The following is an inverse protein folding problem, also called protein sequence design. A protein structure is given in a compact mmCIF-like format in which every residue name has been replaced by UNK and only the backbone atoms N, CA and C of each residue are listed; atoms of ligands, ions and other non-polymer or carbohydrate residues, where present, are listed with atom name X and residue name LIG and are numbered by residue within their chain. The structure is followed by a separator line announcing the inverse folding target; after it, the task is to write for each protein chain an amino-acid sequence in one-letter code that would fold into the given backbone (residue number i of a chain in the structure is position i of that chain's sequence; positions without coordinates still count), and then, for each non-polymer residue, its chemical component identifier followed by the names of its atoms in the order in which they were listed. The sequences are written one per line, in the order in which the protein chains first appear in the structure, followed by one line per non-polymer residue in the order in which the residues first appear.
data_IF_427646320341
#
_entry.id   IF_427646320341
#
_cell.length_a   1.000
_cell.length_b   1.000
_cell.length_c   1.000
_cell.angle_alpha   90.00
_cell.angle_beta   90.00
_cell.angle_gamma   90.00
#
_symmetry.space_group_name_H-M   'P 1'
#
loop_
_entity.id
_entity.type
_entity.pdbx_description
1 polymer ?
#
# COMPACT_ATOMS: atom_id res chain seq x y z
N UNK A 1 -5.32 18.79 18.16
CA UNK A 1 -6.42 17.94 17.54
C UNK A 1 -6.03 17.52 15.75
N UNK A 2 -6.35 16.65 15.56
CA UNK A 2 -5.47 16.01 14.03
C UNK A 2 -6.47 16.48 13.42
N UNK A 3 -6.36 17.29 12.28
CA UNK A 3 -7.51 17.92 11.86
C UNK A 3 -7.50 17.26 10.46
N UNK A 4 -8.33 16.48 10.13
CA UNK A 4 -8.54 15.71 8.69
C UNK A 4 -10.08 16.39 7.93
N UNK A 5 -10.73 17.46 8.97
CA UNK A 5 -11.59 17.53 8.14
C UNK A 5 -11.83 18.10 6.36
N UNK A 6 -10.94 18.29 5.50
CA UNK A 6 -11.31 18.56 4.22
C UNK A 6 -10.23 17.29 3.62
N UNK A 7 -10.21 15.93 4.22
CA UNK A 7 -9.29 14.90 3.04
C UNK A 7 -10.30 14.04 3.05
N UNK A 8 -11.54 14.14 3.83
CA UNK A 8 -12.85 12.71 3.90
C UNK A 8 -14.08 13.41 3.34
N UNK A 9 -14.38 12.92 2.39
CA UNK A 9 -16.00 13.97 1.84
C UNK A 9 -16.72 11.86 1.01
N UNK A 10 -18.02 12.13 1.22
CA UNK A 10 -19.16 11.23 1.03
C UNK A 10 -19.29 10.81 -0.14
N UNK A 11 -18.84 12.42 -1.03
CA UNK A 11 -19.42 12.22 -2.74
C UNK A 11 -18.08 11.41 -3.30
N UNK A 12 -17.05 10.99 -2.83
CA UNK A 12 -16.04 10.11 -3.41
C UNK A 12 -16.30 8.09 -3.84
N UNK A 13 -16.27 7.65 -4.73
CA UNK A 13 -15.45 6.45 -5.06
C UNK A 13 -15.58 5.84 -4.13
N UNK A 14 -14.38 5.93 -3.20
CA UNK A 14 -13.89 5.58 -2.04
C UNK A 14 -14.88 5.55 -0.71
N UNK A 15 -15.07 4.47 -0.19
CA UNK A 15 -15.68 4.24 1.16
C UNK A 15 -15.14 5.28 2.02
N UNK A 16 -15.38 5.41 3.24
CA UNK A 16 -15.39 6.54 3.90
C UNK A 16 -14.06 6.03 5.10
N UNK A 17 -14.27 4.84 5.26
CA UNK A 17 -13.13 4.02 5.95
C UNK A 17 -12.15 4.62 5.51
N UNK A 18 -11.78 4.15 4.15
CA UNK A 18 -10.76 3.83 3.82
C UNK A 18 -9.84 5.54 3.17
N UNK A 19 -10.69 6.49 3.11
CA UNK A 19 -10.42 7.69 2.97
C UNK A 19 -9.56 7.89 4.15
N UNK A 20 -10.04 7.61 5.48
CA UNK A 20 -10.16 7.97 6.93
C UNK A 20 -8.25 7.18 6.71
N UNK A 21 -8.18 6.05 6.53
CA UNK A 21 -6.63 5.29 6.08
C UNK A 21 -5.86 5.97 5.69
N UNK A 22 -6.32 6.41 4.26
CA UNK A 22 -5.42 6.62 3.27
C UNK A 22 -4.53 8.42 3.85
N UNK A 23 -5.61 8.94 4.46
CA UNK A 23 -5.41 10.62 5.12
C UNK A 23 -4.34 10.18 6.40
N UNK A 24 -4.98 9.21 7.52
CA UNK A 24 -3.61 8.88 8.60
C UNK A 24 -2.67 8.57 8.19
N UNK A 25 -2.66 7.44 7.42
CA UNK A 25 -0.97 6.76 6.68
C UNK A 25 -0.36 7.65 5.92
N UNK A 26 -0.98 9.48 5.37
CA UNK A 26 0.03 9.96 4.32
C UNK A 26 0.45 10.60 5.46
N UNK A 27 -0.23 10.99 6.66
CA UNK A 27 0.03 12.30 7.93
C UNK A 27 1.41 11.43 8.56
N UNK A 28 1.29 10.30 9.35
CA UNK A 28 2.38 9.05 9.49
C UNK A 28 3.59 9.37 8.90
N UNK A 29 3.47 8.96 7.41
CA UNK A 29 4.42 8.93 6.22
C UNK A 29 5.33 10.18 6.33
N UNK A 30 4.65 11.27 5.96
CA UNK A 30 4.77 12.54 6.01
C UNK A 30 5.64 13.28 7.42
N UNK A 31 5.31 12.21 8.37
CA UNK A 31 6.07 12.57 9.80
C UNK A 31 4.96 13.89 10.09
N UNK A 32 4.37 14.28 9.72
CA UNK A 32 3.35 14.57 10.51
C UNK A 32 2.63 14.52 11.93
N UNK A 33 2.25 12.96 11.87
CA UNK A 33 2.34 12.28 13.16
C UNK A 33 3.53 11.19 13.46
N UNK A 34 3.98 11.32 14.61
CA UNK A 34 5.40 11.57 14.79
C UNK A 34 4.85 9.92 15.36
N UNK A 35 6.12 8.80 15.54
CA UNK A 35 5.65 7.34 15.92
C UNK A 35 5.78 7.55 17.42
N UNK A 36 4.82 6.62 17.91
CA UNK A 36 4.55 6.52 19.85
C UNK A 36 3.35 7.68 19.82
N UNK A 37 3.13 8.53 18.98
CA UNK A 37 1.95 9.73 18.87
C UNK A 37 0.98 8.79 19.51
N UNK A 38 0.05 9.10 20.28
CA UNK A 38 -1.21 8.61 21.06
C UNK A 38 -2.40 9.49 19.50
N UNK A 39 -2.78 8.20 18.87
CA UNK A 39 -4.06 8.72 18.27
C UNK A 39 -5.40 9.32 18.77
N UNK A 40 -6.25 10.11 18.53
CA UNK A 40 -7.49 10.20 19.37
C UNK A 40 -8.87 8.63 19.38
N UNK A 41 -9.35 9.08 20.40
CA UNK A 41 -10.50 7.91 20.92
C UNK A 41 -11.49 8.15 19.17
N UNK A 42 -11.64 6.52 19.12
CA UNK A 42 -12.82 6.44 17.77
C UNK A 42 -13.59 7.63 18.50
N UNK A 43 -14.54 8.12 19.29
CA UNK A 43 -15.21 9.06 19.44
C UNK A 43 -14.76 9.83 19.14
N UNK A 44 -13.74 10.50 19.49
CA UNK A 44 -13.37 12.28 19.34
C UNK A 44 -13.42 12.22 17.59
N UNK A 45 -12.83 11.29 17.39
CA UNK A 45 -12.34 11.16 15.95
C UNK A 45 -13.37 11.42 14.90
N UNK A 46 -14.61 10.71 15.72
CA UNK A 46 -15.96 10.60 15.00
C UNK A 46 -16.62 11.86 15.01
N UNK A 47 -16.53 12.26 15.91
CA UNK A 47 -17.52 13.40 16.24
C UNK A 47 -16.48 14.84 15.50
N UNK A 48 -15.24 15.20 15.45
CA UNK A 48 -14.39 16.02 14.60
C UNK A 48 -14.86 15.80 13.16
N UNK A 49 -15.01 14.65 12.54
CA UNK A 49 -15.49 13.98 11.40
C UNK A 49 -16.58 14.35 10.70
N UNK A 50 -17.31 14.03 11.73
CA UNK A 50 -18.85 13.96 11.58
C UNK A 50 -19.32 13.05 10.87
N UNK A 51 -18.77 11.18 10.87
CA UNK A 51 -19.04 10.14 10.68
C UNK A 51 -19.39 9.45 11.82
N UNK A 52 -19.77 8.12 11.39
CA UNK A 52 -20.12 7.27 12.15
C UNK A 52 -19.25 6.90 12.98
N UNK A 53 -19.29 5.77 14.30
CA UNK A 53 -18.18 5.87 14.86
C UNK A 53 -17.77 4.06 14.08
N UNK A 54 -18.36 3.42 13.94
CA UNK A 54 -18.19 2.22 13.00
C UNK A 54 -16.90 2.54 12.30
N UNK A 55 -17.01 3.71 11.46
CA UNK A 55 -16.17 3.52 9.96
C UNK A 55 -14.77 3.99 11.00
N UNK A 56 -14.84 5.08 12.10
CA UNK A 56 -13.44 5.28 12.59
C UNK A 56 -13.01 3.64 13.03
N UNK A 57 -13.73 2.82 13.49
CA UNK A 57 -12.92 1.63 14.12
C UNK A 57 -12.16 0.71 13.02
N UNK A 58 -13.24 0.62 12.46
CA UNK A 58 -13.02 -0.14 11.25
C UNK A 58 -11.75 0.25 10.57
N UNK A 59 -11.61 1.74 10.52
CA UNK A 59 -10.29 2.49 9.81
C UNK A 59 -9.24 2.48 10.73
N UNK A 60 -9.41 2.50 11.79
CA UNK A 60 -8.28 1.81 12.85
C UNK A 60 -7.40 0.62 12.77
N UNK A 61 -8.86 -0.09 12.96
CA UNK A 61 -8.56 -1.95 12.77
C UNK A 61 -7.93 -2.22 11.35
N UNK A 62 -8.10 -1.73 10.30
CA UNK A 62 -7.42 -1.67 8.97
C UNK A 62 -5.79 -0.84 9.69
N UNK A 63 -5.54 0.39 10.28
CA UNK A 63 -4.32 0.64 10.65
C UNK A 63 -3.14 0.00 11.25
N UNK A 64 -3.77 -1.10 12.15
CA UNK A 64 -3.21 -1.65 12.86
C UNK A 64 -3.23 -3.05 11.90
N UNK A 65 -3.86 -3.69 11.94
CA UNK A 65 -3.66 -4.67 10.91
C UNK A 65 -2.20 -4.57 9.56
N UNK A 66 -2.50 -3.45 9.35
CA UNK A 66 -1.43 -2.84 8.17
C UNK A 66 -0.10 -2.31 9.21
N UNK A 67 -0.22 -2.56 10.26
CA UNK A 67 1.25 -2.20 11.60
C UNK A 67 1.74 -0.64 11.27
N UNK A 68 0.38 0.10 11.12
CA UNK A 68 0.58 1.75 10.97
C UNK A 68 0.20 2.34 12.43
N UNK A 69 -0.51 1.33 13.05
CA UNK A 69 -0.56 1.80 14.41
C UNK A 69 -0.58 0.21 15.38
N UNK A 70 -0.85 0.58 16.55
CA UNK A 70 -0.66 -0.43 17.98
C UNK A 70 -2.05 0.20 18.76
N UNK A 71 -2.63 -0.95 19.11
CA UNK A 71 -3.52 -0.76 20.58
C UNK A 71 -3.08 -1.14 21.04
N UNK A 72 -2.66 -0.34 22.35
CA UNK A 72 -2.14 -0.31 24.03
C UNK A 72 -3.23 -0.71 24.53
N UNK A 73 -3.45 -1.72 25.49
CA UNK A 73 -4.46 -2.33 26.75
C UNK A 73 -4.72 -0.86 27.81
N UNK A 74 -5.82 -0.50 27.51
CA UNK A 74 -6.03 0.92 28.41
C UNK A 74 -5.58 1.96 28.06
N UNK A 75 -4.37 2.44 27.77
CA UNK A 75 -3.95 3.57 27.25
C UNK A 75 -4.34 4.11 25.81
N UNK A 76 -5.01 3.35 24.93
CA UNK A 76 -5.50 3.45 23.31
C UNK A 76 -4.41 3.61 22.02
N UNK A 77 -4.73 3.93 20.92
CA UNK A 77 -3.82 3.53 19.77
C UNK A 77 -2.65 3.96 19.50
N UNK A 78 -1.69 3.96 19.27
CA UNK A 78 -0.49 4.71 18.96
C UNK A 78 0.48 4.46 17.67
N UNK A 79 0.75 5.27 17.23
CA UNK A 79 1.33 5.76 15.80
C UNK A 79 2.45 4.45 15.92
N UNK A 80 2.94 3.16 15.30
CA UNK A 80 3.73 2.48 14.87
C UNK A 80 5.36 2.73 13.79
N UNK A 81 6.27 2.24 14.43
CA UNK A 81 7.35 2.55 13.21
C UNK A 81 7.38 1.52 11.84
N UNK A 82 6.26 2.10 10.92
CA UNK A 82 6.34 1.30 9.49
C UNK A 82 7.81 2.16 8.37
N UNK A 83 8.40 1.93 9.34
CA UNK A 83 9.70 2.48 8.53
C UNK A 83 9.66 2.07 7.12
N UNK A 84 9.52 3.09 6.16
CA UNK A 84 8.95 2.77 4.51
C UNK A 84 10.14 1.91 4.50
N UNK A 85 9.79 0.56 3.91
CA UNK A 85 10.65 -0.39 3.51
C UNK A 85 11.24 0.94 1.62
N UNK A 86 11.87 1.36 1.53
CA UNK A 86 12.59 2.07 0.98
C UNK A 86 13.44 1.08 0.15
N UNK A 87 12.74 1.28 -1.08
CA UNK A 87 13.83 -0.09 -1.69
C UNK A 87 15.18 0.48 -2.04
N UNK A 88 15.70 -0.43 -1.56
CA UNK A 88 17.28 0.52 -1.68
C UNK A 88 17.43 0.45 -3.40
N UNK A 89 18.18 2.17 -3.04
CA UNK A 89 18.11 3.29 -3.84
C UNK A 89 19.61 2.59 -5.01
N UNK A 90 18.56 1.57 -5.71
CA UNK A 90 19.50 0.56 -6.71
C UNK A 90 19.87 1.82 -7.56
N UNK A 91 20.84 2.15 -7.81
CA UNK A 91 22.32 2.83 -8.37
C UNK A 91 21.35 2.56 -9.95
N UNK A 92 20.51 3.21 -10.31
CA UNK A 92 20.26 2.81 -12.17
C UNK A 92 21.43 2.23 -12.84
N UNK A 93 22.33 1.68 -12.40
CA UNK A 93 23.57 0.83 -13.30
C UNK A 93 22.66 0.44 -14.29
N UNK A 94 22.26 1.00 -15.59
CA UNK A 94 22.00 0.45 -16.91
C UNK A 94 22.40 -1.06 -16.62
N UNK A 95 21.49 -1.58 -17.06
CA UNK A 95 21.37 -3.68 -16.79
C UNK A 95 22.44 -3.71 -18.46
N UNK A 96 23.36 -3.74 -18.79
CA UNK A 96 23.87 -3.93 -20.30
C UNK A 96 23.20 -4.59 -20.63
N UNK A 97 22.49 -4.26 -21.69
CA UNK A 97 21.81 -4.96 -22.65
C UNK A 97 22.86 -6.74 -23.28
N UNK A 98 22.22 -7.75 -22.58
CA UNK A 98 22.89 -9.10 -22.94
C UNK A 98 22.75 -9.00 -24.80
N UNK A 99 23.89 -8.90 -25.14
CA UNK A 99 23.99 -9.04 -26.93
C UNK A 99 23.06 -10.43 -27.35
N UNK A 100 22.23 -10.37 -27.83
CA UNK A 100 21.34 -11.29 -28.35
C UNK A 100 22.36 -12.35 -28.55
N UNK A 101 22.47 -13.45 -28.40
CA UNK A 101 23.60 -14.88 -28.76
C UNK A 101 23.68 -15.03 -30.13
N UNK A 102 25.13 -15.10 -30.35
CA UNK A 102 25.60 -15.63 -32.28
C UNK A 102 24.32 -16.35 -32.09
N UNK A 103 23.94 -16.40 -34.16
CA UNK A 103 23.30 -17.33 -34.61
C UNK A 103 24.13 -18.78 -34.41
N UNK A 104 23.01 -19.45 -34.23
CA UNK A 104 23.69 -20.88 -33.85
C UNK A 104 24.57 -21.30 -32.68
N UNK A 105 24.59 -20.38 -31.83
CA UNK A 105 24.93 -20.52 -30.16
C UNK A 105 24.09 -21.43 -29.25
N UNK A 106 24.63 -22.19 -29.35
CA UNK A 106 23.38 -23.44 -28.13
C UNK A 106 23.93 -22.77 -27.34
N UNK A 107 23.20 -22.37 -26.05
CA UNK A 107 22.94 -22.19 -24.72
C UNK A 107 22.33 -23.39 -23.73
N UNK A 108 23.02 -23.67 -22.66
CA UNK A 108 22.13 -24.64 -21.68
C UNK A 108 21.24 -24.12 -21.32
N UNK A 109 19.94 -24.34 -21.29
CA UNK A 109 18.99 -23.90 -20.72
C UNK A 109 18.00 -22.87 -20.84
N UNK A 110 18.38 -22.30 -22.03
CA UNK A 110 17.48 -21.75 -23.22
C UNK A 110 16.62 -22.40 -24.15
N UNK A 111 15.26 -22.05 -23.75
CA UNK A 111 14.33 -22.73 -24.88
C UNK A 111 14.43 -21.81 -26.71
N UNK A 112 14.17 -22.74 -27.91
CA UNK A 112 13.90 -22.09 -28.87
C UNK A 112 12.91 -21.33 -29.10
N UNK A 113 12.62 -19.92 -28.82
CA UNK A 113 11.43 -19.03 -28.77
C UNK A 113 10.57 -19.46 -29.91
N UNK A 114 11.16 -19.95 -31.20
CA UNK A 114 10.36 -20.24 -32.64
C UNK A 114 9.59 -21.28 -32.93
N UNK A 115 10.26 -22.41 -31.51
CA UNK A 115 9.28 -23.70 -31.42
C UNK A 115 8.39 -23.40 -30.03
N UNK A 116 8.29 -22.16 -29.83
CA UNK A 116 7.11 -21.75 -28.71
C UNK A 116 5.64 -21.77 -29.44
N UNK A 117 4.58 -22.23 -28.72
CA UNK A 117 3.41 -21.59 -29.55
C UNK A 117 2.46 -20.06 -28.95
N UNK A 118 3.18 -19.39 -29.54
CA UNK A 118 2.58 -18.51 -28.66
C UNK A 118 1.03 -17.88 -29.09
N UNK A 119 0.71 -18.41 -30.14
CA UNK A 119 -0.79 -17.79 -30.74
C UNK A 119 -1.76 -18.74 -29.36
N UNK A 120 -1.44 -20.15 -29.71
CA UNK A 120 -2.28 -20.80 -28.91
C UNK A 120 -2.04 -20.57 -27.58
N UNK A 121 -1.37 -20.58 -27.05
CA UNK A 121 -0.69 -19.97 -25.66
C UNK A 121 -1.39 -18.61 -25.32
N UNK A 122 -1.51 -17.90 -25.92
CA UNK A 122 -1.84 -16.34 -25.57
C UNK A 122 -3.64 -16.70 -25.59
N UNK A 123 -3.96 -17.32 -26.58
CA UNK A 123 -5.68 -17.71 -26.44
C UNK A 123 -6.31 -17.94 -25.07
N UNK A 124 -4.79 -19.02 -24.45
CA UNK A 124 -5.47 -19.66 -23.15
C UNK A 124 -5.30 -19.09 -21.94
N UNK A 125 -4.40 -18.26 -21.72
CA UNK A 125 -4.16 -16.98 -21.40
C UNK A 125 -4.91 -16.03 -21.17
N UNK A 126 -5.80 -15.71 -22.04
CA UNK A 126 -6.83 -14.67 -22.42
C UNK A 126 -7.94 -15.22 -22.02
N UNK A 127 -8.16 -16.46 -21.64
CA UNK A 127 -9.86 -16.97 -21.27
C UNK A 127 -9.77 -16.99 -19.60
N UNK A 128 -8.79 -16.60 -18.39
CA UNK A 128 -8.78 -16.77 -17.18
C UNK A 128 -8.60 -15.43 -16.84
N UNK A 129 -8.36 -14.27 -17.66
CA UNK A 129 -8.83 -13.03 -17.15
C UNK A 129 -10.37 -12.29 -17.44
#
# INVERSE_FOLDING_TARGET
MIDLSGMVSEGRAEPLYQQIVSALRRRISDGRLRLGTRLPSSRALAQDLGVARSTVVTAYDQLVAEGFAEPRQGAGIFVCDVAPIRPPEVPATPVAAVPPPAPGMLLPGAPDPGVFPARPWARCVSRVA
#
